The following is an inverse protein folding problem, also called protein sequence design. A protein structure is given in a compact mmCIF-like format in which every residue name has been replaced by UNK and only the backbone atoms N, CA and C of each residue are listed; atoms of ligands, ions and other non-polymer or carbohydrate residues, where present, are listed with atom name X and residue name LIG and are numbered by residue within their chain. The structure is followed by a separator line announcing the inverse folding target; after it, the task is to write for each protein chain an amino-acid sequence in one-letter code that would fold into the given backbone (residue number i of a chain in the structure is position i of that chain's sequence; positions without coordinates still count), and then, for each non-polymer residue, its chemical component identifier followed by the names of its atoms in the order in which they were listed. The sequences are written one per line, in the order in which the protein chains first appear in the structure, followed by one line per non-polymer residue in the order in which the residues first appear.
data_IF_504824558912
#
_entry.id   IF_504824558912
#
_cell.length_a   1.000
_cell.length_b   1.000
_cell.length_c   1.000
_cell.angle_alpha   90.00
_cell.angle_beta   90.00
_cell.angle_gamma   90.00
#
_symmetry.space_group_name_H-M   'P 1'
#
loop_
_entity.id
_entity.type
_entity.pdbx_description
1 polymer ?
#
# COMPACT_ATOMS: atom_id res chain seq x y z
N UNK A 1 13.46 11.57 20.26
CA UNK A 1 12.35 9.85 20.37
C UNK A 1 12.02 9.77 18.88
N UNK A 2 12.59 8.30 19.11
CA UNK A 2 12.35 7.06 17.87
C UNK A 2 10.64 7.36 17.28
N UNK A 3 10.23 7.83 16.14
CA UNK A 3 8.42 7.70 15.52
C UNK A 3 8.91 6.19 15.12
N UNK A 4 7.45 5.66 15.53
CA UNK A 4 7.07 4.09 15.33
C UNK A 4 6.79 4.72 13.80
N UNK A 5 7.30 3.25 13.07
CA UNK A 5 5.92 3.30 11.56
C UNK A 5 4.24 2.95 12.05
N UNK A 6 3.33 3.66 11.32
CA UNK A 6 1.99 3.49 11.48
C UNK A 6 1.48 3.21 10.08
N UNK A 7 0.52 2.76 10.22
CA UNK A 7 -0.83 2.60 8.95
C UNK A 7 -2.43 3.31 9.08
N UNK A 8 -2.53 4.58 8.81
CA UNK A 8 -3.83 4.46 8.99
C UNK A 8 -4.61 4.44 7.39
N UNK A 9 -6.20 4.54 7.55
CA UNK A 9 -6.86 4.74 6.40
C UNK A 9 -7.03 5.90 5.93
N UNK A 10 -7.12 6.30 4.73
CA UNK A 10 -7.03 7.65 4.49
C UNK A 10 -8.87 8.13 4.14
N UNK A 11 -8.71 9.60 4.53
CA UNK A 11 -10.37 9.68 4.59
C UNK A 11 -11.11 10.26 3.10
N UNK A 12 -11.89 10.72 2.92
CA UNK A 12 -12.64 11.53 1.96
C UNK A 12 -11.77 12.23 1.38
N UNK A 13 -11.57 13.06 2.06
CA UNK A 13 -10.57 14.83 2.08
C UNK A 13 -9.18 14.47 1.94
N UNK A 14 -8.50 12.43 1.45
CA UNK A 14 -7.38 12.65 1.44
C UNK A 14 -6.27 12.30 2.34
N UNK A 15 -6.98 13.11 3.45
CA UNK A 15 -5.83 12.64 4.58
C UNK A 15 -5.78 11.94 5.74
N UNK A 16 -4.53 11.09 6.49
CA UNK A 16 -4.84 10.07 6.92
C UNK A 16 -5.63 10.46 8.00
N UNK A 17 -6.58 9.30 8.13
CA UNK A 17 -7.76 9.24 9.37
C UNK A 17 -7.03 9.12 10.56
N UNK A 18 -7.67 9.23 11.99
CA UNK A 18 -7.65 9.24 13.46
C UNK A 18 -7.37 7.84 13.56
N UNK A 19 -7.88 6.69 12.88
CA UNK A 19 -7.61 5.09 13.56
C UNK A 19 -6.73 4.88 12.95
N UNK A 20 -4.98 4.58 13.66
CA UNK A 20 -4.02 4.09 13.36
C UNK A 20 -3.68 2.72 13.88
N UNK A 21 -3.18 2.00 13.00
CA UNK A 21 -2.05 0.80 13.67
C UNK A 21 -0.74 1.27 13.08
N UNK A 22 -0.01 0.75 14.66
CA UNK A 22 1.51 1.27 15.49
C UNK A 22 1.90 -0.42 14.93
N UNK A 23 3.27 -0.48 14.30
CA UNK A 23 3.72 -1.72 13.96
C UNK A 23 4.45 -2.03 15.43
N UNK A 24 4.59 -3.48 16.09
CA UNK A 24 5.35 -3.98 16.66
C UNK A 24 7.40 -3.35 16.77
N UNK A 25 7.50 -3.78 15.51
CA UNK A 25 8.86 -2.74 15.84
C UNK A 25 9.02 -2.28 14.04
N UNK A 26 9.96 -1.33 14.62
CA UNK A 26 10.03 -0.43 13.23
C UNK A 26 11.13 -1.36 12.28
N UNK A 27 10.30 -1.34 10.71
CA UNK A 27 10.62 -2.29 9.70
C UNK A 27 12.31 -1.63 9.73
N UNK A 28 13.52 -2.37 9.41
CA UNK A 28 15.15 -2.24 8.95
C UNK A 28 14.98 -2.20 7.74
N UNK A 29 13.89 -2.37 6.55
CA UNK A 29 14.46 -1.24 5.84
C UNK A 29 13.11 -0.88 4.89
N UNK A 30 13.36 -0.02 4.12
CA UNK A 30 11.93 0.54 3.06
C UNK A 30 12.57 0.39 1.87
N UNK A 31 12.05 -0.22 0.58
CA UNK A 31 12.45 -0.91 -0.83
C UNK A 31 11.12 0.00 -1.62
N UNK A 32 11.62 0.99 -2.14
CA UNK A 32 11.00 1.80 -3.39
C UNK A 32 11.34 1.10 -4.73
N UNK A 33 10.27 0.79 -5.60
CA UNK A 33 10.35 0.66 -6.82
C UNK A 33 9.59 1.10 -7.79
N UNK A 34 10.41 1.84 -8.94
CA UNK A 34 9.90 1.97 -10.12
C UNK A 34 9.23 1.37 -11.17
N UNK A 35 8.37 1.43 -11.96
CA UNK A 35 7.98 0.42 -12.78
C UNK A 35 7.05 1.29 -13.42
N UNK A 36 7.82 0.95 -14.34
CA UNK A 36 7.10 1.79 -16.33
C UNK A 36 6.05 1.15 -17.04
N UNK A 37 4.78 1.21 -16.58
CA UNK A 37 3.65 0.26 -17.12
C UNK A 37 3.75 1.51 -18.75
N UNK A 38 3.69 0.94 -19.97
CA UNK A 38 3.19 1.13 -21.15
C UNK A 38 2.26 0.53 -21.45
N UNK A 39 1.32 1.34 -21.41
CA UNK A 39 -0.21 1.54 -21.82
C UNK A 39 -0.51 1.77 -22.94
N UNK A 40 -0.08 0.60 -23.47
CA UNK A 40 -1.08 0.81 -25.11
C UNK A 40 -2.47 1.13 -25.55
N UNK A 41 -2.92 2.24 -25.53
CA UNK A 41 -4.00 2.48 -25.94
C UNK A 41 -3.97 2.32 -27.17
N UNK A 42 -4.81 1.38 -27.73
CA UNK A 42 -5.40 1.14 -29.33
C UNK A 42 -6.42 2.23 -28.97
N UNK A 43 -6.80 3.34 -29.35
CA UNK A 43 -7.35 4.15 -29.87
C UNK A 43 -8.29 3.26 -31.41
N UNK A 44 -9.30 3.11 -31.04
CA UNK A 44 -10.25 2.64 -32.09
C UNK A 44 -9.87 3.78 -33.53
N UNK A 45 -8.94 3.02 -34.04
CA UNK A 45 -8.53 3.68 -35.55
C UNK A 45 -9.97 4.41 -36.54
N UNK A 46 -10.27 5.23 -36.33
CA UNK A 46 -11.22 5.80 -37.17
C UNK A 46 -11.44 4.97 -38.40
N UNK A 47 -12.50 4.64 -38.59
CA UNK A 47 -12.84 3.57 -40.21
C UNK A 47 -12.91 4.43 -41.61
N UNK A 48 -11.12 5.51 -41.33
CA UNK A 48 -10.76 5.36 -42.55
C UNK A 48 -9.12 4.57 -42.81
N UNK A 49 -9.19 3.85 -43.56
CA UNK A 49 -8.39 3.13 -44.24
C UNK A 49 -6.61 3.95 -44.67
N UNK A 50 -6.93 5.30 -44.23
CA UNK A 50 -5.63 6.44 -44.67
C UNK A 50 -4.93 6.64 -43.42
N UNK A 51 -5.28 6.30 -42.47
CA UNK A 51 -4.83 6.86 -40.70
C UNK A 51 -4.04 6.03 -40.51
N UNK A 52 -2.67 6.09 -40.64
CA UNK A 52 -1.85 5.17 -39.72
C UNK A 52 -2.26 5.63 -38.13
N UNK A 53 -2.58 4.23 -37.50
CA UNK A 53 -2.51 4.94 -35.85
C UNK A 53 -1.42 5.46 -35.15
N UNK A 54 -1.84 6.74 -34.42
CA UNK A 54 -0.66 6.71 -34.02
C UNK A 54 -0.12 6.46 -32.73
N UNK A 55 0.84 5.55 -32.64
CA UNK A 55 0.78 5.25 -31.14
C UNK A 55 1.27 6.29 -30.45
N UNK A 56 0.38 7.09 -29.64
CA UNK A 56 0.87 7.61 -28.55
C UNK A 56 0.57 6.53 -27.16
N UNK A 57 2.47 6.69 -26.75
CA UNK A 57 3.01 5.59 -25.33
C UNK A 57 2.76 6.68 -24.58
N UNK A 58 1.53 6.21 -23.50
CA UNK A 58 1.63 6.90 -22.51
C UNK A 58 2.20 6.44 -21.69
N UNK A 59 3.00 6.70 -20.76
CA UNK A 59 3.69 5.99 -20.11
C UNK A 59 3.54 6.33 -18.51
N UNK A 60 2.70 5.05 -18.03
CA UNK A 60 2.28 5.35 -16.64
C UNK A 60 3.17 4.83 -15.81
N UNK A 61 4.02 5.32 -14.87
CA UNK A 61 5.23 5.70 -13.67
C UNK A 61 4.42 5.49 -12.53
N UNK A 62 4.45 3.87 -11.92
CA UNK A 62 3.70 2.83 -10.67
C UNK A 62 5.15 3.46 -9.89
N UNK A 63 4.73 3.89 -8.29
CA UNK A 63 5.52 3.89 -7.68
C UNK A 63 5.36 2.87 -6.47
N UNK A 64 6.37 1.77 -6.43
CA UNK A 64 5.62 0.83 -5.05
C UNK A 64 6.61 1.01 -4.04
N UNK A 65 6.17 1.24 -2.64
CA UNK A 65 6.79 1.38 -1.62
C UNK A 65 6.57 -0.45 -0.66
N UNK A 66 7.63 -1.12 -0.47
CA UNK A 66 7.71 -2.10 0.01
C UNK A 66 8.33 -2.08 1.45
N UNK A 67 8.03 -3.23 2.17
CA UNK A 67 8.74 -2.72 3.75
C UNK A 67 7.97 -4.12 4.42
N UNK A 68 8.65 -5.00 4.99
CA UNK A 68 8.99 -5.66 5.74
C UNK A 68 8.47 -5.60 7.50
N UNK A 69 7.67 -5.96 7.67
CA UNK A 69 7.03 -6.17 9.37
C UNK A 69 7.48 -7.79 9.86
N UNK A 70 7.82 -6.95 11.36
CA UNK A 70 8.28 -8.37 11.84
C UNK A 70 7.20 -8.15 13.44
N UNK A 71 7.23 -9.28 14.13
CA UNK A 71 6.40 -9.68 15.17
C UNK A 71 7.03 -10.28 16.13
N UNK A 72 6.70 -10.12 17.32
CA UNK A 72 7.33 -11.25 18.19
C UNK A 72 6.11 -11.13 19.63
N UNK A 73 6.05 -13.11 19.55
CA UNK A 73 4.87 -13.74 20.27
C UNK A 73 5.35 -13.58 21.63
N UNK A 74 6.61 -12.98 22.16
CA UNK A 74 6.92 -13.33 23.37
C UNK A 74 7.81 -12.34 23.53
N UNK A 75 7.11 -11.14 24.42
CA UNK A 75 7.61 -9.86 24.82
C UNK A 75 8.04 -9.75 26.04
N UNK A 76 8.07 -10.62 26.92
CA UNK A 76 8.13 -11.03 28.57
C UNK A 76 8.72 -11.73 29.13
N UNK A 77 9.58 -12.09 30.22
CA UNK A 77 10.41 -13.15 30.67
C UNK A 77 9.56 -13.55 31.34
N UNK A 78 8.70 -13.02 32.00
CA UNK A 78 7.49 -13.18 32.80
C UNK A 78 6.36 -14.06 32.08
N UNK A 79 6.49 -14.27 30.86
CA UNK A 79 4.98 -15.20 29.85
C UNK A 79 5.69 -16.52 30.48
N UNK A 80 4.36 -17.34 29.76
CA UNK A 80 4.59 -18.78 30.46
C UNK A 80 4.42 -19.30 28.96
N UNK A 81 3.92 -18.61 28.01
CA UNK A 81 3.51 -18.65 26.36
C UNK A 81 3.67 -17.80 25.24
N UNK A 82 3.34 -17.85 24.61
CA UNK A 82 3.58 -17.14 23.22
C UNK A 82 2.06 -16.50 23.15
N UNK A 83 2.11 -15.36 22.56
CA UNK A 83 0.97 -15.03 21.88
C UNK A 83 0.45 -15.24 21.27
N UNK A 84 -0.63 -15.13 20.39
CA UNK A 84 -1.33 -15.97 18.90
C UNK A 84 -0.81 -14.56 18.13
N UNK A 85 -0.28 -14.69 17.26
CA UNK A 85 0.29 -13.79 16.16
C UNK A 85 -1.02 -13.76 15.12
N UNK A 86 -1.55 -13.98 14.93
CA UNK A 86 -2.78 -13.84 14.09
C UNK A 86 -3.69 -12.86 15.01
N UNK A 87 -3.36 -12.49 16.27
CA UNK A 87 -4.14 -11.21 16.82
C UNK A 87 -3.51 -9.89 16.45
N UNK A 88 -2.54 -10.00 16.11
CA UNK A 88 -1.56 -8.87 15.31
C UNK A 88 -1.75 -8.82 13.97
N UNK A 89 -1.82 -9.61 13.08
CA UNK A 89 -2.08 -10.04 11.76
C UNK A 89 -3.35 -9.18 11.32
N UNK A 90 -4.55 -9.64 12.34
CA UNK A 90 -5.97 -8.98 12.29
C UNK A 90 -6.40 -7.65 11.96
N UNK A 91 -5.57 -7.41 12.86
CA UNK A 91 -5.31 -6.03 13.19
C UNK A 91 -5.00 -4.85 11.51
N UNK A 92 -4.13 -5.99 11.38
CA UNK A 92 -3.75 -5.16 9.37
C UNK A 92 -5.20 -5.22 8.66
N UNK A 93 -5.88 -6.48 8.93
CA UNK A 93 -7.22 -6.88 7.89
C UNK A 93 -8.23 -5.26 7.44
N UNK A 94 -8.12 -4.37 8.41
CA UNK A 94 -8.70 -2.98 7.89
C UNK A 94 -8.62 -2.04 7.14
N UNK A 95 -6.84 -2.62 7.13
CA UNK A 95 -6.23 -1.77 5.94
C UNK A 95 -5.96 -2.11 4.60
N UNK A 96 -5.83 -3.84 4.40
CA UNK A 96 -6.19 -4.28 3.37
C UNK A 96 -7.37 -4.50 2.36
N UNK A 97 -7.59 -4.39 1.43
CA UNK A 97 -8.34 -4.43 0.41
C UNK A 97 -8.69 -5.92 0.02
N UNK A 98 -8.77 -7.13 0.48
CA UNK A 98 -9.34 -7.87 0.48
C UNK A 98 -10.58 -8.28 0.45
N UNK A 99 -10.91 -8.82 -0.44
CA UNK A 99 -12.24 -8.95 -0.71
C UNK A 99 -13.12 -7.79 -1.40
N UNK A 100 -11.92 -7.05 -1.98
CA UNK A 100 -13.08 -5.71 -3.20
C UNK A 100 -12.57 -5.98 -4.31
N UNK A 101 -13.57 -6.04 -5.05
CA UNK A 101 -13.52 -6.39 -6.42
C UNK A 101 -13.54 -5.34 -7.30
N UNK A 102 -13.72 -4.37 -6.86
CA UNK A 102 -13.78 -3.33 -8.27
C UNK A 102 -12.90 -1.80 -7.86
N UNK A 103 -12.51 -1.16 -8.84
CA UNK A 103 -11.66 0.13 -8.14
C UNK A 103 -11.98 1.18 -7.33
N UNK A 104 -13.06 1.32 -7.37
CA UNK A 104 -13.99 2.43 -6.54
C UNK A 104 -14.43 2.17 -5.55
N UNK A 105 -14.26 0.73 -5.47
CA UNK A 105 -14.29 0.42 -3.65
C UNK A 105 -12.58 0.10 -2.98
N UNK A 106 -11.87 0.50 -3.93
CA UNK A 106 -10.50 0.19 -3.63
C UNK A 106 -10.35 1.43 -2.06
N UNK A 107 -9.93 1.03 -1.42
CA UNK A 107 -9.38 2.26 -0.17
C UNK A 107 -7.89 2.26 -0.15
N UNK A 108 -7.71 3.65 0.07
CA UNK A 108 -6.59 3.94 0.27
C UNK A 108 -5.87 4.13 1.50
N UNK A 109 -4.50 4.02 2.09
CA UNK A 109 -3.85 3.76 3.48
C UNK A 109 -2.57 4.96 3.00
N UNK A 110 -2.42 5.72 4.15
CA UNK A 110 -0.88 5.98 4.52
C UNK A 110 -0.09 5.35 5.82
N UNK A 111 0.88 5.33 4.96
CA UNK A 111 2.40 4.84 5.45
C UNK A 111 3.02 6.22 6.47
N UNK A 112 2.75 6.14 7.35
CA UNK A 112 3.65 6.87 7.91
C UNK A 112 5.11 6.30 9.24
N UNK A 113 6.15 6.82 8.62
CA UNK A 113 7.25 6.76 9.72
C UNK A 113 8.31 8.07 9.50
N UNK A 114 9.03 8.41 10.66
CA UNK A 114 9.73 9.56 10.51
C UNK A 114 9.04 10.60 9.39
N UNK A 115 9.86 11.04 9.31
CA UNK A 115 9.80 12.13 7.79
C UNK A 115 9.25 11.68 6.40
N UNK A 116 8.37 9.88 6.87
CA UNK A 116 8.28 9.32 5.29
C UNK A 116 7.00 9.34 5.61
N UNK A 117 5.55 10.01 4.67
CA UNK A 117 4.48 9.62 4.22
C UNK A 117 3.83 9.63 2.92
N UNK A 118 3.28 8.35 2.99
CA UNK A 118 3.39 7.65 1.65
C UNK A 118 1.43 7.25 1.28
N UNK A 119 0.38 7.68 0.84
CA UNK A 119 -0.78 7.62 0.54
C UNK A 119 -0.30 6.52 -0.55
N UNK A 120 -1.54 5.52 -0.58
CA UNK A 120 -1.42 4.67 -2.07
C UNK A 120 -2.30 3.59 -1.54
N UNK A 121 -2.16 2.96 -2.26
CA UNK A 121 -3.41 1.50 -2.27
C UNK A 121 -2.37 0.65 -2.04
N UNK A 122 -2.61 -0.43 -0.61
CA UNK A 122 -1.85 -2.07 -0.82
C UNK A 122 -2.55 -2.71 -1.44
N UNK A 123 -1.25 -3.17 -2.84
CA UNK A 123 -1.57 -4.44 -3.01
C UNK A 123 -1.53 -5.48 -2.54
N UNK A 124 -2.11 -6.70 -3.03
CA UNK A 124 -2.89 -7.86 -3.09
C UNK A 124 -1.29 -8.70 -3.29
#
# INVERSE_FOLDING_TARGET
MLTKAKLSNVDDSGKPGSDVFYVQFNPNEISISEAVASLYSMENGSKDPKVNPVDTKKEKQVLHLSTTLFYNTYTSISQSSYEDIRSYIRKLYPYTNVGVETKEQLKKICFTWSSICVIGILEK
#
